data_IF_697427072362
#
_entry.id   IF_697427072362
#
_cell.length_a   1.000
_cell.length_b   1.000
_cell.length_c   1.000
_cell.angle_alpha   90.00
_cell.angle_beta   90.00
_cell.angle_gamma   90.00
#
_symmetry.space_group_name_H-M   'P 1'
#
loop_
_entity.id
_entity.type
_entity.pdbx_description
1 polymer ?
#
# COMPACT_ATOMS: atom_id res chain seq x y z
N UNK A 1 -19.25 9.17 3.69
CA UNK A 1 -18.76 8.00 4.66
C UNK A 1 -17.82 6.99 4.09
N UNK A 2 -16.78 6.69 4.67
CA UNK A 2 -16.08 5.65 4.17
C UNK A 2 -16.70 4.37 3.78
N UNK A 3 -16.20 4.05 2.25
CA UNK A 3 -16.85 2.76 1.90
C UNK A 3 -16.91 1.43 2.19
N UNK A 4 -15.14 1.75 2.74
CA UNK A 4 -13.95 0.48 2.62
C UNK A 4 -13.22 0.49 3.74
N UNK A 5 -13.27 -0.31 4.55
CA UNK A 5 -11.94 0.00 5.98
C UNK A 5 -11.09 -1.71 5.64
N UNK A 6 -9.96 -1.42 5.93
CA UNK A 6 -8.99 -2.22 5.31
C UNK A 6 -8.26 -2.61 7.34
N UNK A 7 -7.83 -3.21 7.58
CA UNK A 7 -7.17 -3.69 8.67
C UNK A 7 -6.48 -4.91 8.42
N UNK A 8 -5.00 -4.37 8.77
CA UNK A 8 -3.75 -5.71 8.55
C UNK A 8 -2.95 -5.87 9.63
N UNK A 9 -3.14 -6.67 10.24
CA UNK A 9 -2.49 -7.26 11.28
C UNK A 9 -0.83 -7.82 11.10
N UNK A 10 -0.87 -8.04 9.71
CA UNK A 10 0.76 -8.80 9.46
C UNK A 10 2.05 -7.46 9.74
N UNK A 11 1.94 -6.85 9.92
CA UNK A 11 2.43 -6.03 10.95
C UNK A 11 2.50 -5.22 12.27
N UNK A 12 3.24 -5.61 12.93
CA UNK A 12 3.48 -5.55 14.57
C UNK A 12 2.74 -4.33 14.97
N UNK A 13 2.17 -3.43 14.00
CA UNK A 13 1.53 -2.01 14.40
C UNK A 13 0.57 -2.66 13.24
N UNK A 14 -1.00 -2.62 13.99
CA UNK A 14 -2.20 -2.80 13.71
C UNK A 14 -2.64 -1.50 12.34
N UNK A 15 -2.53 -1.29 10.97
CA UNK A 15 -2.57 -0.28 10.50
C UNK A 15 -3.85 -0.43 9.79
N UNK A 16 -4.51 0.37 10.15
CA UNK A 16 -5.78 0.70 9.49
C UNK A 16 -5.89 1.36 8.53
N UNK A 17 -6.50 1.37 7.23
CA UNK A 17 -6.54 2.28 6.01
C UNK A 17 -8.21 2.15 5.49
N UNK A 18 -8.09 3.88 5.39
CA UNK A 18 -9.68 3.52 5.24
C UNK A 18 -9.97 4.52 3.79
N UNK A 19 -10.43 3.68 3.04
CA UNK A 19 -11.25 4.39 1.59
C UNK A 19 -12.30 4.85 1.04
N UNK A 20 -12.32 6.32 0.45
CA UNK A 20 -13.35 7.04 0.15
C UNK A 20 -14.05 6.26 -1.17
N UNK A 21 -13.00 5.63 -1.80
CA UNK A 21 -13.73 5.14 -3.39
C UNK A 21 -13.19 3.30 -2.94
N UNK A 22 -13.76 2.44 -3.61
CA UNK A 22 -13.30 0.71 -3.52
C UNK A 22 -12.13 0.94 -4.49
N UNK A 23 -10.89 0.60 -3.97
CA UNK A 23 -9.77 0.16 -4.90
C UNK A 23 -9.55 -0.80 -5.26
N UNK A 24 -9.03 -1.00 -6.80
CA UNK A 24 -9.17 -2.11 -7.66
C UNK A 24 -7.91 -2.95 -6.87
N UNK A 25 -7.30 -2.48 -6.54
CA UNK A 25 -6.22 -3.38 -5.56
C UNK A 25 -5.45 -3.22 -5.08
N UNK A 26 -5.21 -3.70 -3.44
CA UNK A 26 -4.63 -3.22 -2.32
C UNK A 26 -3.69 -4.14 -2.19
N UNK A 27 -2.18 -3.65 -2.42
CA UNK A 27 -1.02 -4.49 -1.46
C UNK A 27 -0.36 -4.35 -0.73
N UNK A 28 0.36 -4.84 0.46
CA UNK A 28 0.54 -4.84 1.39
C UNK A 28 2.20 -5.70 1.31
N UNK A 29 3.18 -4.63 1.57
CA UNK A 29 4.87 -5.67 1.57
C UNK A 29 5.33 -4.97 2.81
N UNK A 30 5.86 -5.82 3.63
CA UNK A 30 7.12 -5.69 4.09
C UNK A 30 8.06 -4.31 3.96
N UNK A 31 9.02 -3.98 4.49
CA UNK A 31 10.23 -3.38 3.97
C UNK A 31 11.18 -4.35 3.52
N UNK A 32 11.24 -5.50 3.88
CA UNK A 32 12.27 -6.52 3.62
C UNK A 32 11.48 -7.04 2.20
N UNK A 33 10.72 -6.78 1.99
CA UNK A 33 9.40 -7.27 0.35
C UNK A 33 10.12 -6.48 -0.26
N UNK A 34 10.20 -5.29 -0.52
CA UNK A 34 10.65 -4.12 -0.94
C UNK A 34 12.29 -4.80 -2.56
N UNK A 35 13.09 -5.60 -2.05
CA UNK A 35 13.64 -5.99 -3.20
C UNK A 35 13.06 -6.99 -4.34
N UNK A 36 12.03 -7.50 -4.02
CA UNK A 36 11.50 -8.42 -4.70
C UNK A 36 9.78 -7.94 -5.24
N UNK A 37 9.66 -6.92 -5.27
CA UNK A 37 8.29 -5.96 -5.29
C UNK A 37 8.03 -5.85 -7.09
N UNK A 38 8.86 -5.69 -7.50
CA UNK A 38 8.71 -6.61 -9.13
C UNK A 38 8.29 -7.44 -9.56
N UNK A 39 8.14 -8.65 -8.50
CA UNK A 39 7.69 -9.92 -9.05
C UNK A 39 6.11 -9.90 -8.88
N UNK A 40 5.47 -9.14 -8.36
CA UNK A 40 4.49 -9.16 -8.20
C UNK A 40 3.45 -8.44 -9.06
N UNK A 41 2.06 -8.80 -9.68
CA UNK A 41 1.85 -8.39 -11.06
C UNK A 41 1.46 -7.22 -10.72
N UNK A 42 0.86 -6.61 -9.33
CA UNK A 42 0.49 -5.13 -9.17
C UNK A 42 1.40 -4.16 -9.00
N UNK A 43 2.67 -4.72 -8.93
CA UNK A 43 3.78 -3.66 -9.07
C UNK A 43 3.92 -2.82 -10.79
N UNK A 44 3.83 -3.60 -11.42
CA UNK A 44 3.64 -3.77 -12.74
C UNK A 44 2.62 -2.21 -12.96
N UNK A 45 1.27 -1.80 -12.30
CA UNK A 45 0.35 -1.20 -12.71
C UNK A 45 0.64 0.34 -11.81
N UNK A 46 0.24 1.19 -12.78
CA UNK A 46 0.15 2.65 -12.61
C UNK A 46 -0.26 2.33 -11.10
N UNK A 47 -0.42 3.57 -10.12
CA UNK A 47 -0.93 3.49 -8.57
C UNK A 47 -0.22 4.34 -7.85
N UNK A 48 -0.61 4.63 -6.38
CA UNK A 48 -0.21 5.07 -5.41
C UNK A 48 0.58 4.07 -4.13
N UNK A 49 1.36 4.36 -3.93
CA UNK A 49 2.09 3.52 -2.99
C UNK A 49 2.70 4.56 -1.74
N UNK A 50 2.22 4.36 -0.19
CA UNK A 50 2.16 4.68 0.49
C UNK A 50 3.41 4.10 1.59
N UNK A 51 5.52 4.55 1.71
CA UNK A 51 5.84 4.13 2.53
C UNK A 51 5.66 4.55 4.38
N UNK A 52 5.42 3.57 4.98
CA UNK A 52 5.01 4.00 5.99
C UNK A 52 6.38 3.46 7.05
N UNK A 53 7.12 4.41 8.09
CA UNK A 53 7.75 3.75 8.82
C UNK A 53 7.53 4.46 10.53
N UNK A 54 8.29 4.20 11.36
CA UNK A 54 8.27 4.25 12.84
C UNK A 54 7.34 5.73 12.94
N UNK A 55 8.01 6.73 12.70
CA UNK A 55 7.48 8.35 12.73
C UNK A 55 7.59 8.89 11.49
N UNK A 56 7.86 8.63 10.01
CA UNK A 56 7.52 8.78 8.92
C UNK A 56 6.54 8.32 7.90
N UNK A 57 6.22 9.11 7.04
CA UNK A 57 5.24 8.45 5.83
C UNK A 57 5.65 9.16 4.73
N UNK A 58 6.01 8.54 3.32
CA UNK A 58 6.19 9.02 2.33
C UNK A 58 4.81 8.49 1.30
N UNK A 59 4.55 9.35 0.57
CA UNK A 59 3.60 9.06 -0.40
C UNK A 59 4.20 9.58 -1.95
N UNK A 60 4.10 8.13 -2.66
CA UNK A 60 4.76 8.45 -4.35
C UNK A 60 3.69 8.17 -5.03
N UNK A 61 3.61 8.22 -6.23
CA UNK A 61 2.60 8.19 -7.62
C UNK A 61 3.68 7.27 -8.62
N UNK A 62 3.34 6.15 -9.09
CA UNK A 62 3.69 5.81 -10.39
C UNK A 62 2.74 5.46 -11.37
N UNK A 63 2.93 5.82 -12.36
CA UNK A 63 2.58 5.99 -13.46
C UNK A 63 2.88 5.71 -14.90
N UNK A 64 2.60 4.68 -15.90
CA UNK A 64 2.80 4.45 -16.70
C UNK A 64 2.83 5.55 -18.06
N UNK A 65 4.11 6.48 -18.55
CA UNK A 65 3.66 7.45 -19.51
C UNK A 65 2.72 7.54 -20.94
#
# INVERSE_FOLDING_TARGET
MPYHIFINRESGNDNISIFYDEPTFVVIANKDDLPAIQLIEESQKPGIYILLGDNKRYVGQASNS
#
